data_IF_815809568522
#
_entry.id   IF_815809568522
#
_cell.length_a   1.000
_cell.length_b   1.000
_cell.length_c   1.000
_cell.angle_alpha   90.00
_cell.angle_beta   90.00
_cell.angle_gamma   90.00
#
_symmetry.space_group_name_H-M   'P 1'
#
loop_
_entity.id
_entity.type
_entity.pdbx_description
1 polymer ?
#
# COMPACT_ATOMS: atom_id res chain seq x y z
N UNK A 1 20.45 -5.50 29.92
CA UNK A 1 19.12 -5.08 29.23
C UNK A 1 17.98 -5.43 29.68
N UNK A 2 17.52 -4.49 30.52
CA UNK A 2 15.92 -4.67 31.23
C UNK A 2 14.79 -4.01 29.97
N UNK A 3 14.46 -5.18 29.50
CA UNK A 3 13.54 -4.74 28.31
C UNK A 3 12.54 -4.17 29.43
N UNK A 4 12.46 -2.55 29.25
CA UNK A 4 10.68 -1.85 29.68
C UNK A 4 9.97 -2.57 30.02
N UNK A 5 9.38 -2.68 31.53
CA UNK A 5 8.12 -3.11 31.47
C UNK A 5 7.40 -1.98 30.56
N UNK A 6 6.34 -2.28 30.18
CA UNK A 6 5.23 -1.73 29.44
C UNK A 6 4.38 -1.12 30.52
N UNK A 7 4.31 -0.33 30.82
CA UNK A 7 4.06 0.46 31.80
C UNK A 7 2.35 0.62 31.75
N UNK A 8 1.71 -0.40 32.11
CA UNK A 8 0.29 -0.24 32.30
C UNK A 8 -0.73 1.12 31.81
N UNK A 9 -0.97 1.32 31.27
CA UNK A 9 -2.01 2.29 30.93
C UNK A 9 -1.64 3.48 29.80
N UNK A 10 -1.22 2.59 28.36
CA UNK A 10 -1.94 2.99 26.79
C UNK A 10 -2.80 2.11 26.10
N UNK A 11 -4.29 1.97 26.55
CA UNK A 11 -4.71 1.10 26.36
C UNK A 11 -5.58 1.27 24.89
N UNK A 12 -5.05 1.91 24.60
CA UNK A 12 -5.99 2.41 23.36
C UNK A 12 -5.76 1.60 21.93
N UNK A 13 -5.19 0.19 21.90
CA UNK A 13 -4.66 -0.38 21.15
C UNK A 13 -4.78 -2.26 21.65
N UNK A 14 -6.34 -2.54 21.53
CA UNK A 14 -6.31 -3.75 21.59
C UNK A 14 -6.48 -5.02 21.03
N UNK A 15 -5.27 -6.22 20.89
CA UNK A 15 -4.78 -6.78 19.52
C UNK A 15 -6.42 -7.56 18.90
N UNK A 16 -7.30 -7.51 20.57
CA UNK A 16 -8.35 -8.65 20.07
C UNK A 16 -9.33 -7.62 19.01
N UNK A 17 -9.16 -6.28 18.59
CA UNK A 17 -9.93 -5.98 17.90
C UNK A 17 -9.11 -5.80 16.31
N UNK A 18 -8.04 -6.45 15.96
CA UNK A 18 -7.48 -6.41 14.94
C UNK A 18 -6.92 -7.53 14.40
N UNK A 19 -7.85 -8.72 14.76
CA UNK A 19 -7.88 -10.36 14.44
C UNK A 19 -6.57 -11.09 14.74
N UNK A 20 -6.17 -10.70 16.57
CA UNK A 20 -5.51 -11.56 16.96
C UNK A 20 -6.38 -12.26 18.35
N UNK A 21 -6.29 -13.80 18.89
CA UNK A 21 -6.39 -13.94 20.45
C UNK A 21 -5.28 -14.27 21.43
N UNK A 22 -6.12 -14.27 22.28
CA UNK A 22 -5.01 -14.42 23.13
C UNK A 22 -5.10 -16.24 23.15
N UNK A 23 -3.49 -16.73 23.33
CA UNK A 23 -3.17 -18.06 23.75
C UNK A 23 -2.04 -17.75 25.00
N UNK A 24 -2.07 -19.70 25.14
CA UNK A 24 -1.80 -19.38 27.18
C UNK A 24 -0.31 -18.60 26.63
N UNK A 25 0.39 -17.20 26.97
CA UNK A 25 1.65 -16.96 27.13
C UNK A 25 1.62 -16.33 26.12
N UNK A 26 0.73 -16.07 24.96
CA UNK A 26 1.24 -15.17 23.95
C UNK A 26 0.08 -14.65 23.04
N UNK A 27 -0.28 -14.10 22.27
CA UNK A 27 -1.38 -13.71 21.16
C UNK A 27 -0.94 -14.45 19.49
N UNK A 28 -1.44 -15.27 19.18
CA UNK A 28 -1.48 -16.01 18.06
C UNK A 28 -2.78 -14.83 16.88
N UNK A 29 -2.46 -14.80 15.80
CA UNK A 29 -3.33 -14.37 14.66
C UNK A 29 -4.91 -15.42 14.56
N UNK A 30 -5.83 -14.37 14.02
CA UNK A 30 -6.89 -15.44 13.91
C UNK A 30 -6.74 -15.57 12.53
N UNK A 31 -7.19 -16.99 12.05
CA UNK A 31 -7.44 -17.44 10.96
C UNK A 31 -8.44 -17.30 10.39
N UNK A 32 -8.79 -16.38 8.79
CA UNK A 32 -10.29 -16.21 8.08
C UNK A 32 -10.21 -16.28 6.66
N UNK A 33 -10.99 -16.78 6.47
CA UNK A 33 -12.25 -17.64 5.62
C UNK A 33 -12.02 -16.00 4.35
N UNK A 34 -12.17 -14.86 5.19
CA UNK A 34 -12.24 -13.84 4.16
C UNK A 34 -11.15 -13.49 3.23
N UNK A 35 -12.05 -12.81 1.84
CA UNK A 35 -10.77 -13.05 1.14
C UNK A 35 -10.15 -11.84 1.72
N UNK A 36 -8.67 -12.05 0.92
CA UNK A 36 -7.69 -11.07 1.59
C UNK A 36 -7.34 -9.44 0.62
N UNK A 37 -8.32 -9.49 0.05
CA UNK A 37 -9.17 -8.47 -0.88
C UNK A 37 -10.01 -8.22 -1.90
N UNK A 38 -10.93 -7.35 -1.98
CA UNK A 38 -11.58 -7.29 -3.15
C UNK A 38 -11.35 -7.90 -4.26
N UNK A 39 -12.13 -8.66 -5.08
CA UNK A 39 -12.08 -9.68 -5.98
C UNK A 39 -11.35 -8.46 -7.24
N UNK A 40 -11.36 -7.04 -7.05
CA UNK A 40 -11.83 -5.72 -8.29
C UNK A 40 -10.19 -5.81 -8.18
N UNK A 41 -9.94 -5.48 -6.85
CA UNK A 41 -8.34 -5.54 -6.51
C UNK A 41 -7.42 -6.57 -6.87
N UNK A 42 -7.50 -7.97 -6.69
CA UNK A 42 -6.59 -8.88 -6.94
C UNK A 42 -6.64 -8.94 -8.50
N UNK A 43 -7.56 -8.63 -8.89
CA UNK A 43 -7.50 -8.94 -10.75
C UNK A 43 -7.06 -7.73 -11.44
N UNK A 44 -6.74 -6.57 -10.71
CA UNK A 44 -5.94 -5.29 -12.02
C UNK A 44 -4.90 -6.01 -12.40
N UNK A 45 -4.87 -5.64 -13.78
CA UNK A 45 -3.50 -5.93 -14.63
C UNK A 45 -3.21 -4.72 -15.02
N UNK A 46 -1.90 -4.57 -14.56
CA UNK A 46 -1.06 -3.34 -14.71
C UNK A 46 -0.55 -3.12 -16.22
N UNK A 47 -0.87 -1.93 -16.31
CA UNK A 47 -0.51 -1.56 -17.79
C UNK A 47 0.82 -2.04 -18.27
N UNK A 48 0.90 -2.20 -19.45
CA UNK A 48 2.41 -2.42 -20.43
C UNK A 48 2.28 -1.47 -21.14
N UNK A 49 1.90 -0.11 -20.90
CA UNK A 49 2.17 0.89 -21.45
C UNK A 49 3.72 1.05 -21.73
N UNK A 50 4.17 1.46 -22.88
CA UNK A 50 5.62 1.64 -23.31
C UNK A 50 5.95 3.34 -23.25
N UNK A 51 7.05 3.44 -22.20
CA UNK A 51 7.65 5.08 -22.31
C UNK A 51 7.37 5.29 -23.98
N UNK A 52 6.65 6.63 -24.25
CA UNK A 52 6.91 6.87 -26.09
C UNK A 52 6.54 8.30 -25.60
N UNK A 53 6.50 9.63 -26.71
CA UNK A 53 6.30 10.58 -27.17
C UNK A 53 5.00 10.59 -26.84
N UNK A 54 4.15 9.91 -27.38
CA UNK A 54 2.43 9.61 -27.15
C UNK A 54 2.08 9.58 -26.06
N UNK A 55 2.85 8.65 -25.12
CA UNK A 55 2.13 9.08 -23.86
C UNK A 55 1.05 8.19 -23.48
N UNK A 56 1.12 6.63 -23.97
CA UNK A 56 -0.45 6.01 -23.82
C UNK A 56 -1.10 6.19 -22.48
N UNK A 57 -0.29 6.09 -21.17
CA UNK A 57 -0.88 6.50 -19.93
C UNK A 57 -1.70 7.49 -19.74
N UNK A 58 -1.73 8.43 -20.76
CA UNK A 58 -2.43 9.50 -20.59
C UNK A 58 -3.69 9.34 -21.13
N UNK A 59 -3.90 8.12 -21.55
CA UNK A 59 -5.44 8.04 -22.07
C UNK A 59 -5.93 6.85 -21.61
N UNK A 60 -6.95 6.47 -21.90
CA UNK A 60 -7.71 5.27 -21.52
C UNK A 60 -7.32 4.09 -22.19
N UNK A 61 -6.18 4.00 -23.05
CA UNK A 61 -5.45 3.03 -23.52
C UNK A 61 -4.31 2.36 -22.44
N UNK A 62 -3.93 2.84 -21.25
CA UNK A 62 -3.55 3.12 -20.11
C UNK A 62 -4.73 1.97 -19.25
N UNK A 63 -4.36 0.76 -19.14
CA UNK A 63 -5.47 -0.24 -18.30
C UNK A 63 -5.58 0.19 -16.67
N UNK A 64 -4.45 0.95 -16.17
CA UNK A 64 -4.21 1.65 -14.61
C UNK A 64 -5.41 2.63 -15.14
N UNK A 65 -5.05 4.17 -15.90
CA UNK A 65 -6.20 4.78 -16.02
C UNK A 65 -6.90 4.65 -16.03
N UNK A 66 -7.86 3.55 -16.97
CA UNK A 66 -9.29 3.06 -17.31
C UNK A 66 -9.75 2.61 -15.77
N UNK A 67 -9.02 1.86 -15.63
CA UNK A 67 -9.10 1.45 -13.66
C UNK A 67 -9.36 2.22 -12.56
N UNK A 68 -9.48 3.46 -12.80
CA UNK A 68 -9.01 4.74 -12.11
C UNK A 68 -7.84 4.60 -11.18
N UNK A 69 -6.62 4.32 -11.61
CA UNK A 69 -5.38 3.79 -10.85
C UNK A 69 -4.29 4.86 -11.65
N UNK A 70 -3.54 5.13 -10.53
CA UNK A 70 -2.01 5.62 -10.97
C UNK A 70 -1.19 4.26 -11.12
N UNK A 71 -0.19 4.80 -12.34
CA UNK A 71 0.89 3.35 -12.54
C UNK A 71 2.00 4.09 -11.53
N UNK A 72 2.49 2.08 -11.00
CA UNK A 72 3.32 2.18 -10.49
C UNK A 72 4.03 1.05 -10.42
N UNK A 73 5.52 1.37 -9.40
CA UNK A 73 6.72 0.72 -9.99
C UNK A 73 6.10 -1.41 -10.74
N UNK A 74 5.03 -1.79 -10.54
CA UNK A 74 4.83 -2.78 -10.90
C UNK A 74 3.77 -2.76 -12.41
N UNK A 75 4.11 -1.57 -13.09
CA UNK A 75 3.46 -1.90 -14.50
C UNK A 75 4.51 -1.70 -15.50
N UNK A 76 4.40 -3.27 -16.19
CA UNK A 76 5.64 -3.51 -16.95
C UNK A 76 5.74 -3.04 -17.83
N UNK A 77 5.80 -2.11 -18.53
CA UNK A 77 6.64 -0.63 -19.21
C UNK A 77 6.93 0.51 -18.74
N UNK A 78 5.85 1.13 -18.01
CA UNK A 78 6.14 2.28 -17.57
C UNK A 78 6.85 2.82 -16.34
N UNK A 79 6.23 1.80 -15.06
CA UNK A 79 7.02 1.38 -14.27
C UNK A 79 6.30 2.57 -13.26
N UNK A 80 5.69 3.74 -13.64
CA UNK A 80 4.94 4.33 -12.61
C UNK A 80 5.79 5.56 -12.90
N UNK A 81 6.98 5.33 -13.55
CA UNK A 81 8.45 6.88 -13.85
C UNK A 81 7.97 7.50 -14.97
N UNK A 82 8.19 6.70 -16.00
CA UNK A 82 8.41 7.46 -17.30
C UNK A 82 7.18 7.33 -17.86
N UNK A 83 6.13 7.68 -17.44
CA UNK A 83 4.26 8.12 -17.87
C UNK A 83 3.88 9.12 -16.76
N UNK A 84 3.01 9.59 -17.91
CA UNK A 84 2.09 10.95 -17.15
C UNK A 84 0.63 10.07 -16.56
N UNK A 85 0.61 9.14 -15.89
CA UNK A 85 -0.35 8.35 -14.93
C UNK A 85 0.52 8.06 -13.68
N UNK A 86 1.49 8.88 -13.41
CA UNK A 86 2.53 8.40 -11.66
C UNK A 86 1.71 9.34 -10.27
N UNK A 87 1.87 8.73 -10.02
CA UNK A 87 1.67 9.40 -8.62
C UNK A 87 2.24 10.10 -8.06
N UNK A 88 1.82 11.62 -7.76
CA UNK A 88 2.55 13.01 -6.92
C UNK A 88 4.03 12.73 -6.42
N UNK A 89 4.98 12.78 -6.24
CA UNK A 89 6.07 13.04 -5.49
C UNK A 89 5.26 13.15 -4.45
N UNK A 90 5.19 12.68 -3.13
CA UNK A 90 5.06 13.05 -1.48
C UNK A 90 6.18 13.78 -1.39
N UNK A 91 6.15 15.09 -1.61
CA UNK A 91 7.03 15.47 -1.15
C UNK A 91 6.64 15.76 0.92
N UNK A 92 7.41 15.08 1.40
CA UNK A 92 7.26 15.15 3.02
C UNK A 92 8.82 16.20 2.87
N UNK A 93 8.09 17.51 2.97
CA UNK A 93 8.82 18.71 3.59
C UNK A 93 9.15 18.11 5.40
N UNK A 94 10.29 17.60 5.02
CA UNK A 94 10.62 17.74 6.45
C UNK A 94 10.75 18.57 6.95
N UNK A 95 10.54 19.47 7.88
CA UNK A 95 10.67 20.57 8.70
C UNK A 95 12.29 20.15 8.95
N UNK A 96 13.25 21.12 8.52
CA UNK A 96 14.63 21.71 8.70
C UNK A 96 14.58 22.21 10.78
N UNK A 97 13.52 21.98 11.33
CA UNK A 97 13.66 22.96 12.45
C UNK A 97 14.13 22.39 13.83
N UNK A 98 14.85 21.08 13.38
CA UNK A 98 15.09 20.50 14.93
C UNK A 98 17.03 19.85 14.18
N UNK A 99 18.03 21.33 14.32
CA UNK A 99 19.22 21.22 14.41
C UNK A 99 19.19 22.62 15.30
#
# INVERSE_FOLDING_TARGET
MQWLLMDEEDTTFKPTDWGWYKAVGHLKPTATDKPLAPPEILNIKRCKCKPSPKNPCGTNLCSCRKNGLKCMSSCGGCHGEDCNNKKARDRKQYNEHYF
#
